data_IF_138612638040
#
_entry.id   IF_138612638040
#
_cell.length_a   1.000
_cell.length_b   1.000
_cell.length_c   1.000
_cell.angle_alpha   90.00
_cell.angle_beta   90.00
_cell.angle_gamma   90.00
#
_symmetry.space_group_name_H-M   'P 1'
#
loop_
_entity.id
_entity.type
_entity.pdbx_description
1 polymer ?
#
# COMPACT_ATOMS: atom_id res chain seq x y z
N UNK A 1 4.98 -4.59 -14.79
CA UNK A 1 3.75 -3.92 -14.18
C UNK A 1 3.89 -4.89 -12.83
N UNK A 2 4.33 -4.18 -11.74
CA UNK A 2 4.06 -5.16 -10.76
C UNK A 2 3.01 -5.48 -9.84
N UNK A 3 2.00 -6.05 -9.57
CA UNK A 3 0.72 -6.37 -9.17
C UNK A 3 1.03 -7.01 -7.67
N UNK A 4 0.64 -6.41 -6.52
CA UNK A 4 0.16 -7.56 -5.34
C UNK A 4 -1.16 -7.16 -4.39
N UNK A 5 -1.59 -8.33 -4.55
CA UNK A 5 -2.99 -8.26 -3.67
C UNK A 5 -2.70 -8.62 -2.48
N UNK A 6 -3.12 -8.08 -1.37
CA UNK A 6 -3.66 -8.26 -0.11
C UNK A 6 -4.51 -8.45 0.28
N UNK A 7 -4.41 -8.93 1.97
CA UNK A 7 -6.08 -8.76 2.69
C UNK A 7 -5.24 -7.86 3.94
N UNK A 8 -6.30 -6.98 4.33
CA UNK A 8 -5.83 -5.88 5.49
C UNK A 8 -7.09 -5.88 6.61
N UNK A 9 -7.42 -5.61 7.41
CA UNK A 9 -7.98 -5.66 7.99
C UNK A 9 -8.10 -3.95 8.08
N UNK A 10 -8.88 -3.24 7.38
CA UNK A 10 -9.21 -1.56 6.91
C UNK A 10 -10.36 -0.96 7.68
N UNK A 11 -10.57 -0.11 8.69
CA UNK A 11 -11.46 0.23 9.47
C UNK A 11 -12.51 -0.85 10.35
N UNK A 12 -11.86 -1.92 10.51
CA UNK A 12 -12.43 -3.43 11.36
C UNK A 12 -12.97 -4.37 10.43
N UNK A 13 -12.61 -4.08 8.96
CA UNK A 13 -13.24 -4.88 8.36
C UNK A 13 -12.18 -5.61 7.35
N UNK A 14 -11.83 -6.99 6.92
CA UNK A 14 -11.26 -7.40 5.89
C UNK A 14 -11.61 -6.85 4.53
N UNK A 15 -10.67 -6.12 4.01
CA UNK A 15 -11.18 -5.63 2.59
C UNK A 15 -9.54 -6.00 2.29
N UNK A 16 -9.82 -6.82 0.72
CA UNK A 16 -9.10 -7.01 -0.30
C UNK A 16 -8.20 -5.77 -0.73
N UNK A 17 -7.07 -5.21 -0.82
CA UNK A 17 -6.44 -4.45 -1.56
C UNK A 17 -5.53 -4.66 -2.77
N UNK A 18 -5.67 -4.32 -3.81
CA UNK A 18 -5.08 -4.46 -4.63
C UNK A 18 -4.00 -3.08 -5.30
N UNK A 19 -2.67 -3.88 -4.86
CA UNK A 19 -1.18 -2.56 -5.21
C UNK A 19 -0.66 -2.82 -6.18
N UNK A 20 -0.62 -1.37 -7.30
CA UNK A 20 -0.15 -1.62 -8.50
C UNK A 20 1.15 -0.84 -8.28
N UNK A 21 2.42 -1.45 -8.37
CA UNK A 21 3.43 -0.74 -8.17
C UNK A 21 3.70 0.35 -9.36
N UNK A 22 4.13 1.73 -9.23
CA UNK A 22 4.07 2.84 -10.01
C UNK A 22 5.37 3.63 -9.58
N UNK A 23 5.77 3.57 -10.50
CA UNK A 23 7.43 4.95 -11.22
C UNK A 23 6.70 6.27 -11.14
N UNK A 24 6.49 6.67 -9.66
CA UNK A 24 6.16 8.22 -9.56
C UNK A 24 7.55 9.47 -9.36
N UNK A 25 7.65 10.71 -10.38
CA UNK A 25 8.11 11.28 -10.54
C UNK A 25 9.08 12.13 -9.00
N UNK A 26 9.72 11.71 -8.37
CA UNK A 26 10.41 12.61 -7.30
C UNK A 26 10.20 11.63 -6.16
N UNK A 27 9.64 10.44 -6.38
CA UNK A 27 9.67 9.58 -5.26
C UNK A 27 10.79 8.36 -5.62
N UNK A 28 11.78 8.19 -4.42
CA UNK A 28 12.68 7.33 -4.92
C UNK A 28 12.43 5.69 -4.25
N UNK A 29 11.75 5.64 -3.62
CA UNK A 29 11.48 4.42 -3.07
C UNK A 29 10.18 4.13 -4.00
N UNK A 30 9.66 2.35 -3.33
CA UNK A 30 8.74 1.74 -4.02
C UNK A 30 7.41 2.83 -3.55
N UNK A 31 6.74 3.24 -5.13
CA UNK A 31 5.66 3.79 -4.58
C UNK A 31 4.11 2.55 -5.19
N UNK A 32 3.31 2.74 -4.58
CA UNK A 32 1.93 1.73 -5.32
C UNK A 32 0.80 2.74 -4.57
N UNK A 33 0.28 2.46 -6.33
CA UNK A 33 -1.54 3.00 -6.53
C UNK A 33 -2.09 2.10 -5.63
N UNK A 34 -3.26 2.41 -4.50
CA UNK A 34 -4.18 1.23 -3.44
C UNK A 34 -5.56 1.40 -4.72
N UNK A 35 -6.02 0.25 -4.31
CA UNK A 35 -7.45 0.38 -5.21
C UNK A 35 -8.36 -0.55 -3.87
N UNK A 36 -8.84 -0.34 -3.89
CA UNK A 36 -10.37 -1.72 -3.09
C UNK A 36 -11.00 -1.51 -3.50
N UNK A 37 -11.85 -2.84 -4.03
CA UNK A 37 -13.57 -2.60 -4.61
C UNK A 37 -13.54 -2.02 -5.57
N UNK A 38 -12.82 -2.09 -6.53
CA UNK A 38 -12.45 -1.50 -7.69
C UNK A 38 -12.35 0.54 -7.71
N UNK A 39 -12.55 0.88 -6.59
CA UNK A 39 -12.05 1.91 -5.99
C UNK A 39 -10.53 2.96 -5.81
N UNK A 40 -10.36 3.96 -6.16
CA UNK A 40 -8.96 4.00 -5.59
C UNK A 40 -9.31 4.60 -4.66
N UNK A 41 -8.13 4.10 -3.77
CA UNK A 41 -8.12 4.93 -2.52
C UNK A 41 -6.67 6.10 -2.25
N UNK A 42 -5.52 6.06 -2.89
CA UNK A 42 -4.52 6.73 -2.33
C UNK A 42 -2.87 6.05 -3.03
N UNK A 43 -2.25 6.59 -2.99
CA UNK A 43 -0.98 5.88 -3.54
C UNK A 43 0.31 6.41 -1.99
N UNK A 44 0.88 4.91 -1.65
CA UNK A 44 1.78 5.07 -0.95
C UNK A 44 2.98 4.78 -1.26
N UNK A 45 4.33 5.87 -0.89
CA UNK A 45 5.43 5.51 -1.00
C UNK A 45 6.24 4.91 -0.10
N UNK A 46 7.43 3.83 -0.04
CA UNK A 46 8.39 4.08 0.77
C UNK A 46 9.37 4.85 1.15
N UNK A 47 9.62 5.79 2.39
CA UNK A 47 10.48 6.24 2.61
C UNK A 47 11.15 5.80 4.00
N UNK A 48 12.62 5.85 4.43
CA UNK A 48 12.97 5.70 5.61
C UNK A 48 13.43 4.42 6.05
N UNK A 49 11.94 3.19 5.08
CA UNK A 49 11.99 1.84 5.63
C UNK A 49 10.27 1.94 6.11
N UNK A 50 9.38 2.98 5.74
CA UNK A 50 8.08 2.80 6.16
C UNK A 50 7.77 3.28 4.96
N UNK A 51 5.87 3.00 4.84
CA UNK A 51 4.91 3.38 4.03
C UNK A 51 4.44 4.60 4.45
N UNK A 52 4.32 5.48 3.77
CA UNK A 52 3.83 6.66 3.55
C UNK A 52 2.75 6.85 2.40
N UNK A 53 2.32 8.04 3.31
CA UNK A 53 1.10 8.57 2.06
C UNK A 53 1.79 9.37 1.11
N UNK A 54 1.03 9.38 -0.30
CA UNK A 54 1.46 10.12 -1.05
C UNK A 54 0.34 11.19 -1.42
N UNK A 55 0.34 12.31 -0.92
CA UNK A 55 -1.01 13.17 -0.49
C UNK A 55 -2.52 13.07 0.04
N UNK A 56 -3.64 13.38 -0.11
CA UNK A 56 -4.71 12.66 0.58
C UNK A 56 -5.17 11.25 0.56
N UNK A 57 -5.03 10.78 1.47
CA UNK A 57 -5.30 8.87 1.60
C UNK A 57 -6.62 8.92 1.67
N UNK A 58 -7.04 8.13 1.63
CA UNK A 58 -8.46 7.25 2.18
C UNK A 58 -8.46 6.67 3.50
N UNK A 59 -7.26 6.21 3.85
CA UNK A 59 -6.72 5.77 5.28
C UNK A 59 -6.20 6.07 6.19
N UNK A 60 -6.33 5.63 7.23
CA UNK A 60 -5.70 6.29 8.90
C UNK A 60 -4.49 5.92 8.94
N UNK A 61 -3.68 6.49 9.69
CA UNK A 61 -2.27 5.93 10.47
C UNK A 61 -2.41 4.63 10.69
N UNK A 62 -2.97 3.83 11.19
CA UNK A 62 -3.89 2.52 11.82
C UNK A 62 -3.80 1.17 10.59
N UNK A 63 -4.68 1.80 9.81
CA UNK A 63 -5.09 1.19 8.26
C UNK A 63 -3.68 1.10 7.49
N UNK A 64 -2.92 2.58 7.03
CA UNK A 64 -1.39 1.96 7.05
C UNK A 64 -0.15 1.19 7.27
N UNK A 65 -0.39 0.98 8.85
CA UNK A 65 0.72 0.27 9.66
C UNK A 65 0.26 -1.31 8.78
N UNK A 66 -0.80 -1.38 8.69
CA UNK A 66 -1.79 -2.82 8.19
C UNK A 66 -1.46 -3.29 7.19
N UNK A 67 -1.19 -1.96 6.36
CA UNK A 67 -1.02 -2.47 4.60
C UNK A 67 0.51 -2.22 4.84
N UNK A 68 1.38 -1.63 5.31
CA UNK A 68 2.72 -1.72 5.48
C UNK A 68 3.01 -3.35 6.14
N UNK A 69 2.96 -3.75 7.19
CA UNK A 69 2.86 -4.93 7.43
C UNK A 69 2.62 -6.01 6.66
N UNK A 70 1.44 -6.08 5.53
CA UNK A 70 0.82 -7.44 4.99
C UNK A 70 2.12 -7.06 3.21
N UNK A 71 2.35 -6.00 3.05
CA UNK A 71 3.32 -5.51 2.01
C UNK A 71 4.36 -6.22 2.11
N UNK A 72 4.94 -5.87 3.49
CA UNK A 72 6.49 -6.25 3.63
C UNK A 72 6.01 -8.46 4.07
N UNK A 73 5.61 -8.95 4.13
CA UNK A 73 5.09 -10.02 4.54
C UNK A 73 5.49 -10.62 3.25
N UNK A 74 4.42 -10.20 2.28
CA UNK A 74 4.50 -10.68 0.76
C UNK A 74 5.46 -10.24 0.29
N UNK A 75 6.39 -9.13 0.38
CA UNK A 75 8.05 -9.31 -0.10
C UNK A 75 9.19 -10.16 -0.08
N UNK A 76 8.48 -10.03 1.33
CA UNK A 76 9.92 -11.24 2.34
C UNK A 76 9.72 -12.67 2.04
N UNK A 77 8.96 -12.94 1.82
CA UNK A 77 7.93 -14.15 1.62
C UNK A 77 8.69 -15.13 0.13
N UNK A 78 9.50 -14.50 -0.45
CA UNK A 78 9.86 -14.52 -1.91
C UNK A 78 11.23 -14.84 -1.59
N UNK A 79 11.76 -15.72 -0.49
CA UNK A 79 13.06 -16.03 -0.24
C UNK A 79 12.94 -17.56 0.11
#
# INVERSE_FOLDING_TARGET
>A
MERINIQCLIGGKETQLQLDKKAMPGENGPCFMITADGCFKGYITQKNGAYQPIGSLYFIIEDLRAIAEQIERQTSSAI
#
